data_IF_188039589295
#
_entry.id   IF_188039589295
#
_cell.length_a   1.000
_cell.length_b   1.000
_cell.length_c   1.000
_cell.angle_alpha   90.00
_cell.angle_beta   90.00
_cell.angle_gamma   90.00
#
_symmetry.space_group_name_H-M   'P 1'
#
loop_
_entity.id
_entity.type
_entity.pdbx_description
1 polymer ?
#
# COMPACT_ATOMS: atom_id res chain seq x y z
N UNK A 1 9.68 -13.66 7.75
CA UNK A 1 8.92 -13.22 8.95
C UNK A 1 7.90 -14.24 8.81
N UNK A 2 7.64 -15.06 9.89
CA UNK A 2 6.84 -16.27 9.62
C UNK A 2 5.18 -16.27 9.13
N UNK A 3 4.40 -15.31 9.62
CA UNK A 3 2.91 -14.64 9.34
C UNK A 3 3.36 -14.06 8.05
N UNK A 4 1.62 -14.44 7.36
CA UNK A 4 1.50 -14.17 6.07
C UNK A 4 1.04 -13.02 6.04
N UNK A 5 -0.52 -12.24 7.07
CA UNK A 5 -1.05 -11.21 7.03
C UNK A 5 -0.09 -10.50 7.94
N UNK A 6 0.27 -9.18 7.71
CA UNK A 6 0.91 -7.97 8.39
C UNK A 6 -0.01 -6.98 8.30
N UNK A 7 -0.44 -6.20 9.53
CA UNK A 7 -0.64 -5.52 10.08
C UNK A 7 0.16 -4.08 9.70
N UNK A 8 -0.25 -2.93 8.84
CA UNK A 8 0.73 -1.55 8.73
C UNK A 8 -0.01 -0.76 8.82
N UNK A 9 0.54 0.69 8.52
CA UNK A 9 -0.04 1.81 8.92
C UNK A 9 0.60 2.46 7.82
N UNK A 10 1.28 2.57 7.05
CA UNK A 10 2.11 3.70 6.16
C UNK A 10 2.16 2.61 4.87
N UNK A 11 1.85 4.24 3.29
CA UNK A 11 1.58 3.40 2.39
C UNK A 11 2.79 2.75 1.87
N UNK A 12 4.29 3.08 2.08
CA UNK A 12 5.51 2.45 1.83
C UNK A 12 5.08 0.92 2.34
N UNK A 13 4.52 0.75 3.36
CA UNK A 13 4.57 -0.41 4.18
C UNK A 13 3.75 -1.43 3.99
N UNK A 14 2.63 -0.79 3.04
CA UNK A 14 1.66 -1.72 2.18
C UNK A 14 2.52 -2.36 1.06
N UNK A 15 3.47 -1.18 0.36
CA UNK A 15 4.22 -2.17 -0.77
C UNK A 15 5.18 -2.39 -0.48
N UNK A 16 6.05 -2.47 0.42
CA UNK A 16 7.28 -3.11 1.04
C UNK A 16 7.17 -5.33 1.79
N UNK A 17 5.59 -4.60 1.81
CA UNK A 17 4.99 -6.13 2.31
C UNK A 17 4.22 -7.21 1.11
N UNK A 18 3.62 -6.18 0.31
CA UNK A 18 3.07 -6.66 -0.82
C UNK A 18 4.87 -7.53 -2.25
N UNK A 19 6.00 -6.85 -2.13
CA UNK A 19 6.54 -7.15 -3.08
C UNK A 19 7.42 -7.98 -2.22
N UNK A 20 7.29 -8.26 -0.76
CA UNK A 20 8.07 -9.29 0.30
C UNK A 20 7.38 -10.10 0.00
N UNK A 21 6.12 -10.63 -0.93
CA UNK A 21 4.89 -11.53 -1.13
C UNK A 21 4.38 -12.51 0.29
N UNK A 22 3.69 -10.99 0.85
CA UNK A 22 2.93 -10.74 2.30
C UNK A 22 1.25 -10.27 1.75
N UNK A 23 0.85 -10.42 2.78
CA UNK A 23 -0.69 -9.70 2.53
C UNK A 23 -0.88 -8.74 3.92
N UNK A 24 -0.18 -7.19 3.53
CA UNK A 24 -0.80 -6.16 4.07
C UNK A 24 -2.27 -5.80 4.25
N UNK A 25 -2.34 -5.50 5.74
CA UNK A 25 -3.57 -5.18 5.93
C UNK A 25 -3.28 -3.18 6.66
N UNK A 26 -3.45 -2.22 5.88
CA UNK A 26 -3.58 -1.07 6.46
C UNK A 26 -4.59 -0.96 7.92
N UNK A 27 -4.05 0.14 8.75
CA UNK A 27 -4.67 -0.05 9.57
C UNK A 27 -6.36 0.69 9.32
N UNK A 28 -6.48 1.35 8.74
CA UNK A 28 -7.49 2.56 8.47
C UNK A 28 -8.64 1.23 7.45
N UNK A 29 -7.92 0.39 6.91
CA UNK A 29 -8.90 -0.88 5.97
C UNK A 29 -9.45 -1.60 6.76
N UNK A 30 -8.70 -1.74 7.56
CA UNK A 30 -9.35 -2.86 8.20
C UNK A 30 -10.25 -2.47 9.71
N UNK A 31 -10.03 -1.24 10.23
CA UNK A 31 -10.70 -0.10 10.88
C UNK A 31 -12.58 -0.20 10.03
N UNK A 32 -12.34 -0.16 8.77
CA UNK A 32 -13.65 0.39 7.79
C UNK A 32 -13.72 -1.22 7.46
N UNK A 33 -13.19 -2.35 7.51
CA UNK A 33 -13.67 -3.72 6.90
C UNK A 33 -13.68 -3.80 5.42
N UNK A 34 -12.33 -3.15 4.59
CA UNK A 34 -11.93 -3.09 3.32
C UNK A 34 -10.78 -3.73 3.06
N UNK A 35 -10.33 -3.57 1.98
CA UNK A 35 -9.36 -4.85 1.57
C UNK A 35 -8.29 -4.01 1.56
N UNK A 36 -7.13 -3.76 1.84
CA UNK A 36 -5.66 -3.17 1.48
C UNK A 36 -5.20 -3.47 0.17
N UNK A 37 -5.24 -2.70 -0.87
CA UNK A 37 -4.77 -2.62 -2.24
C UNK A 37 -3.14 -2.31 -2.26
N UNK A 38 -2.29 -2.87 -2.79
CA UNK A 38 -0.81 -2.12 -3.17
C UNK A 38 -0.51 -0.90 -3.94
N UNK A 39 -1.74 -0.73 -4.32
CA UNK A 39 -1.17 -0.41 -5.71
C UNK A 39 -0.36 -0.23 -6.77
N UNK A 40 -0.06 0.27 -7.60
CA UNK A 40 1.49 0.42 -8.04
C UNK A 40 3.11 0.41 -7.53
N UNK A 41 3.38 -1.16 -7.46
CA UNK A 41 4.48 -0.92 -6.57
C UNK A 41 5.80 -0.63 -6.94
N UNK A 42 6.13 -0.04 -8.04
CA UNK A 42 7.01 0.77 -8.66
C UNK A 42 6.89 2.48 -7.98
N UNK A 43 7.94 2.50 -7.35
CA UNK A 43 7.72 3.63 -6.58
C UNK A 43 7.86 4.95 -7.61
N UNK A 44 8.96 4.86 -8.52
CA UNK A 44 8.80 6.20 -9.65
C UNK A 44 7.46 6.36 -10.50
N UNK A 45 6.65 5.12 -10.73
CA UNK A 45 5.47 4.81 -11.33
C UNK A 45 4.07 5.58 -10.31
N UNK A 46 4.42 5.25 -9.31
CA UNK A 46 3.28 5.51 -7.97
C UNK A 46 3.57 7.51 -8.03
N UNK A 47 4.85 7.92 -7.26
CA UNK A 47 4.84 9.07 -7.56
C UNK A 47 4.60 10.30 -8.79
N UNK A 48 5.01 9.88 -9.99
CA UNK A 48 4.54 9.87 -11.28
C UNK A 48 3.14 10.33 -11.41
N UNK A 49 2.12 8.99 -10.93
CA UNK A 49 0.78 9.20 -11.03
C UNK A 49 0.33 9.91 -9.88
N UNK A 50 0.68 10.25 -8.51
CA UNK A 50 0.22 11.21 -7.75
C UNK A 50 0.75 11.78 -7.82
N UNK A 51 1.65 12.68 -8.47
CA UNK A 51 2.31 14.35 -8.88
C UNK A 51 1.37 14.57 -10.10
N UNK A 52 0.43 14.05 -10.97
CA UNK A 52 0.06 14.33 -11.87
C UNK A 52 -1.57 14.60 -11.78
N UNK A 53 -2.24 13.92 -10.28
CA UNK A 53 -3.14 14.03 -9.63
C UNK A 53 -3.26 14.93 -9.21
N UNK A 54 -2.19 15.90 -7.82
CA UNK A 54 -1.92 17.17 -7.20
C UNK A 54 -2.09 17.99 -8.79
N UNK A 55 -1.30 18.00 -9.83
CA UNK A 55 -1.19 19.26 -10.71
C UNK A 55 -2.66 19.24 -11.46
N UNK A 56 -3.48 18.79 -11.01
CA UNK A 56 -4.57 18.52 -11.89
C UNK A 56 -5.92 18.65 -10.92
N UNK A 57 -5.67 19.13 -9.72
CA UNK A 57 -6.69 18.92 -8.79
C UNK A 57 -6.23 20.01 -7.65
#
# INVERSE_FOLDING_TARGET
MPCQDVVVYCVSCIKSMAIGGKVPHHMADLVLNEETEPQETRIDVYHDTLNKYIDEH
#
